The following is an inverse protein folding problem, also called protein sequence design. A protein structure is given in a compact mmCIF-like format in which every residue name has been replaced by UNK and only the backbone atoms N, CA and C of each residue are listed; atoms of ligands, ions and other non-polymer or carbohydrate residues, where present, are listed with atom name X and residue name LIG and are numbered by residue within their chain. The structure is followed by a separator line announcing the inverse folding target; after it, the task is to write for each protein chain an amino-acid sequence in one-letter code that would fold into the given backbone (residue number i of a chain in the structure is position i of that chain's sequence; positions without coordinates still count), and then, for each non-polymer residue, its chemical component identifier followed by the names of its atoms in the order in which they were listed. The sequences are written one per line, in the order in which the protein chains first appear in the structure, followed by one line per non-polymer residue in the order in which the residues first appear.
data_IF_951517797484
#
_entry.id   IF_951517797484
#
_cell.length_a   1.000
_cell.length_b   1.000
_cell.length_c   1.000
_cell.angle_alpha   90.00
_cell.angle_beta   90.00
_cell.angle_gamma   90.00
#
_symmetry.space_group_name_H-M   'P 1'
#
loop_
_entity.id
_entity.type
_entity.pdbx_description
1 polymer ?
#
# COMPACT_ATOMS: atom_id res chain seq x y z
N UNK A 1 32.48 -1.35 5.52
CA UNK A 1 31.75 -0.07 5.52
C UNK A 1 31.44 0.39 6.34
N UNK A 2 31.41 1.51 7.63
CA UNK A 2 30.89 2.29 8.68
C UNK A 2 29.60 2.17 8.68
N UNK A 3 29.09 1.11 9.64
CA UNK A 3 27.43 1.47 10.18
C UNK A 3 26.96 2.68 9.61
N UNK A 4 25.94 2.87 8.72
CA UNK A 4 25.27 3.90 8.61
C UNK A 4 24.42 4.26 9.43
N UNK A 5 24.11 5.47 10.12
CA UNK A 5 23.59 6.14 10.98
C UNK A 5 21.86 5.12 11.02
N UNK A 6 21.04 5.15 12.20
CA UNK A 6 19.90 4.71 12.45
C UNK A 6 18.88 5.96 11.76
N UNK A 7 18.63 6.05 10.71
CA UNK A 7 17.90 7.02 10.12
C UNK A 7 16.36 6.40 10.62
N UNK A 8 16.00 7.65 10.93
CA UNK A 8 14.50 8.09 11.44
C UNK A 8 13.52 7.77 9.99
N UNK A 9 12.37 7.51 10.16
CA UNK A 9 11.65 7.07 9.01
C UNK A 9 11.42 7.98 8.20
N UNK A 10 11.40 9.25 8.32
CA UNK A 10 11.53 10.32 7.43
C UNK A 10 12.64 10.52 6.46
N UNK A 11 13.82 9.91 6.92
CA UNK A 11 15.14 9.92 5.99
C UNK A 11 15.11 9.06 4.99
N UNK A 12 14.26 7.23 5.66
CA UNK A 12 14.14 6.30 4.82
C UNK A 12 13.43 6.83 3.58
N UNK A 13 12.43 7.55 3.90
CA UNK A 13 11.34 8.20 2.41
C UNK A 13 12.23 8.85 1.76
N UNK A 14 12.64 9.87 2.58
CA UNK A 14 13.53 10.82 1.59
C UNK A 14 14.49 10.11 0.45
N UNK A 15 15.15 8.96 1.01
CA UNK A 15 16.28 8.74 0.31
C UNK A 15 15.64 7.49 -0.69
N UNK A 16 14.73 6.92 -0.25
CA UNK A 16 13.78 5.97 -0.94
C UNK A 16 13.05 6.92 -1.93
N UNK A 17 13.21 8.25 -2.03
CA UNK A 17 12.37 9.33 -3.45
C UNK A 17 14.04 9.44 -4.25
N UNK A 18 14.91 9.92 -3.37
CA UNK A 18 15.97 10.40 -4.18
C UNK A 18 16.30 8.61 -5.44
N UNK A 19 16.69 7.51 -4.72
CA UNK A 19 16.47 6.29 -5.56
C UNK A 19 15.73 6.35 -6.60
N UNK A 20 14.45 5.96 -6.08
CA UNK A 20 13.62 6.03 -7.30
C UNK A 20 13.91 6.77 -8.34
N UNK A 21 14.19 8.54 -8.23
CA UNK A 21 14.35 9.43 -9.40
C UNK A 21 15.39 9.30 -9.75
N UNK A 22 16.48 8.43 -9.75
CA UNK A 22 17.86 7.87 -9.94
C UNK A 22 17.03 7.36 -11.71
N UNK A 23 18.25 7.21 -12.60
CA UNK A 23 17.83 6.79 -14.17
C UNK A 23 17.75 5.79 -14.39
N UNK A 24 18.37 4.58 -13.25
CA UNK A 24 18.53 3.40 -13.54
C UNK A 24 16.88 2.71 -12.92
N UNK A 25 16.35 3.77 -11.90
CA UNK A 25 15.05 3.17 -11.37
C UNK A 25 13.79 3.74 -11.54
N UNK A 26 13.75 5.07 -12.90
CA UNK A 26 12.56 6.05 -12.66
C UNK A 26 11.76 5.20 -13.88
N UNK A 27 11.90 3.65 -14.72
CA UNK A 27 11.42 2.99 -15.47
C UNK A 27 10.72 2.39 -15.04
N UNK A 28 10.93 1.81 -13.51
CA UNK A 28 9.97 0.61 -12.49
C UNK A 28 9.05 1.76 -11.89
N UNK A 29 8.80 3.27 -12.22
CA UNK A 29 7.71 3.65 -11.75
C UNK A 29 6.39 4.01 -12.83
N UNK A 30 7.41 4.42 -13.78
CA UNK A 30 6.28 4.89 -14.73
C UNK A 30 5.72 3.81 -15.96
N UNK A 31 6.13 2.19 -15.42
CA UNK A 31 5.33 0.99 -15.96
C UNK A 31 4.06 0.89 -15.22
N UNK A 32 4.45 0.58 -13.98
CA UNK A 32 3.05 0.58 -12.83
C UNK A 32 2.28 1.90 -13.21
N UNK A 33 2.02 3.26 -13.38
CA UNK A 33 1.76 3.69 -13.74
C UNK A 33 0.71 4.02 -14.93
N UNK A 34 1.33 3.75 -16.22
CA UNK A 34 0.95 3.74 -17.20
C UNK A 34 0.13 2.25 -17.39
N UNK A 35 0.43 1.38 -16.60
CA UNK A 35 -0.87 0.07 -16.71
C UNK A 35 -2.02 0.82 -16.13
N UNK A 36 -1.57 1.42 -14.43
CA UNK A 36 -2.51 1.85 -13.82
C UNK A 36 -3.69 3.13 -14.60
N UNK A 37 -3.11 3.60 -15.53
CA UNK A 37 -3.48 5.07 -16.21
C UNK A 37 -4.71 3.76 -17.57
N UNK A 38 -4.10 2.62 -18.11
CA UNK A 38 -4.79 2.23 -18.33
C UNK A 38 -6.01 1.40 -18.26
N UNK A 39 -5.70 0.50 -16.74
CA UNK A 39 -6.79 0.49 -15.67
C UNK A 39 -7.80 1.47 -15.90
N UNK A 40 -7.34 2.76 -15.53
CA UNK A 40 -8.59 3.76 -15.11
C UNK A 40 -9.36 4.09 -15.96
N UNK A 41 -8.61 4.69 -17.30
CA UNK A 41 -9.36 4.75 -18.46
C UNK A 41 -10.49 3.44 -18.88
N UNK A 42 -9.88 2.28 -18.99
CA UNK A 42 -10.54 1.23 -19.26
C UNK A 42 -12.44 1.33 -17.89
N UNK A 43 -11.46 1.39 -17.31
CA UNK A 43 -12.54 1.02 -15.83
C UNK A 43 -13.88 2.59 -16.39
N UNK A 44 -13.24 3.48 -16.14
CA UNK A 44 -14.15 4.63 -16.11
C UNK A 44 -15.16 4.88 -17.38
N UNK A 45 -14.39 4.46 -18.50
CA UNK A 45 -15.42 4.55 -19.60
C UNK A 45 -16.37 3.08 -19.54
N UNK A 46 -16.01 2.11 -18.74
CA UNK A 46 -17.02 1.31 -18.51
C UNK A 46 -17.78 1.62 -17.61
N UNK A 47 -17.82 2.10 -16.59
CA UNK A 47 -18.67 2.29 -15.72
C UNK A 47 -19.27 3.60 -16.17
N UNK A 48 -19.24 4.29 -16.60
CA UNK A 48 -20.11 5.80 -17.36
C UNK A 48 -21.11 4.89 -18.05
N UNK A 49 -20.63 4.07 -18.67
CA UNK A 49 -21.87 3.35 -20.01
C UNK A 49 -23.04 2.44 -18.49
N UNK A 50 -22.40 1.98 -17.78
CA UNK A 50 -23.31 1.02 -17.33
C UNK A 50 -24.09 1.63 -15.46
N UNK A 51 -23.49 3.08 -15.71
CA UNK A 51 -23.75 3.80 -14.63
C UNK A 51 -25.41 4.19 -14.51
N UNK A 52 -25.68 4.13 -15.29
CA UNK A 52 -27.35 4.88 -15.13
C UNK A 52 -28.25 2.88 -14.71
N UNK A 53 -27.75 2.36 -15.68
CA UNK A 53 -28.44 0.71 -15.71
C UNK A 53 -28.14 0.35 -14.13
N UNK A 54 -26.71 0.59 -13.20
CA UNK A 54 -26.26 -0.07 -11.92
C UNK A 54 -27.55 1.12 -11.03
N UNK A 55 -27.62 2.42 -11.47
CA UNK A 55 -28.16 3.45 -10.19
C UNK A 55 -29.69 2.73 -10.46
N UNK A 56 -30.76 2.61 -11.54
CA UNK A 56 -31.94 1.88 -11.45
C UNK A 56 -32.02 0.66 -11.11
N UNK A 57 -30.82 -0.25 -11.48
CA UNK A 57 -31.05 -1.62 -10.43
C UNK A 57 -31.33 -1.87 -9.14
N UNK A 58 -30.76 -0.81 -8.37
CA UNK A 58 -30.67 -0.08 -7.24
C UNK A 58 -32.14 0.40 -6.73
N UNK A 59 -32.40 1.17 -7.15
CA UNK A 59 -33.52 2.11 -6.97
C UNK A 59 -34.83 1.10 -6.87
N UNK A 60 -35.47 1.31 -5.87
CA UNK A 60 -36.80 0.14 -5.23
C UNK A 60 -37.95 1.46 -6.55
N UNK A 61 -38.90 0.29 -6.95
CA UNK A 61 -40.03 0.53 -7.83
C UNK A 61 -40.95 1.15 -6.22
N UNK A 62 -41.61 2.30 -6.45
CA UNK A 62 -42.25 2.77 -5.42
C UNK A 62 -43.54 3.53 -6.05
N UNK A 63 -44.72 2.94 -5.28
CA UNK A 63 -46.09 3.15 -5.77
C UNK A 63 -45.92 5.27 -5.97
N UNK A 64 -47.24 5.99 -6.24
CA UNK A 64 -46.84 7.65 -6.67
C UNK A 64 -46.59 8.03 -5.53
N UNK A 65 -47.74 7.82 -4.42
CA UNK A 65 -47.28 8.40 -2.96
C UNK A 65 -46.21 8.74 -2.54
N UNK A 66 -45.63 7.71 -2.72
CA UNK A 66 -43.88 7.41 -2.69
C UNK A 66 -42.68 8.10 -3.09
N UNK A 67 -43.38 8.47 -4.13
CA UNK A 67 -42.46 8.98 -5.67
C UNK A 67 -41.42 10.40 -5.11
N UNK A 68 -41.96 10.85 -3.79
CA UNK A 68 -41.18 11.62 -3.09
C UNK A 68 -39.43 11.30 -2.67
N UNK A 69 -39.89 10.44 -2.79
CA UNK A 69 -38.59 9.48 -1.83
C UNK A 69 -37.17 9.34 -3.12
N UNK A 70 -37.87 8.84 -4.38
CA UNK A 70 -36.87 9.28 -5.16
C UNK A 70 -36.19 10.27 -5.36
N UNK A 71 -36.67 11.31 -4.85
CA UNK A 71 -35.59 12.51 -4.84
C UNK A 71 -34.10 12.41 -3.86
N UNK A 72 -34.27 11.52 -2.69
CA UNK A 72 -33.49 11.01 -1.71
C UNK A 72 -32.63 9.90 -2.16
N UNK A 73 -33.46 8.93 -2.39
CA UNK A 73 -32.52 7.87 -2.77
C UNK A 73 -31.88 7.96 -3.62
N UNK A 74 -32.15 8.53 -4.81
CA UNK A 74 -30.81 8.72 -6.37
C UNK A 74 -29.81 9.00 -6.01
N UNK A 75 -29.70 10.43 -5.18
CA UNK A 75 -28.41 10.82 -4.46
C UNK A 75 -27.48 9.42 -3.96
N UNK A 76 -28.05 9.11 -2.71
CA UNK A 76 -27.47 7.81 -1.59
C UNK A 76 -27.48 6.44 -2.88
N UNK A 77 -28.14 6.13 -3.80
CA UNK A 77 -27.63 5.34 -4.83
C UNK A 77 -26.50 5.67 -5.59
N UNK A 78 -26.77 6.78 -6.48
CA UNK A 78 -25.20 7.34 -7.13
C UNK A 78 -24.20 7.21 -6.26
N UNK A 79 -23.99 7.72 -5.14
CA UNK A 79 -22.79 7.76 -4.02
C UNK A 79 -22.70 6.31 -3.65
N UNK A 80 -23.65 5.43 -3.38
CA UNK A 80 -23.25 3.57 -3.43
C UNK A 80 -22.51 3.17 -4.35
N UNK A 81 -23.45 3.14 -5.86
CA UNK A 81 -22.45 3.28 -7.28
C UNK A 81 -20.79 3.84 -7.20
N UNK A 82 -20.98 5.00 -7.08
CA UNK A 82 -19.84 5.85 -6.98
C UNK A 82 -18.47 5.05 -5.92
N UNK A 83 -18.88 4.58 -4.94
CA UNK A 83 -17.95 4.24 -3.61
C UNK A 83 -17.95 2.76 -4.60
N UNK A 84 -19.02 1.65 -4.83
CA UNK A 84 -18.73 0.88 -5.29
C UNK A 84 -17.37 0.65 -6.56
N UNK A 85 -17.61 1.63 -7.10
CA UNK A 85 -16.75 1.72 -8.38
C UNK A 85 -15.52 2.03 -7.95
N UNK A 86 -15.20 3.09 -7.09
CA UNK A 86 -14.36 3.34 -6.11
C UNK A 86 -13.36 2.32 -5.53
N UNK A 87 -14.12 1.72 -4.92
CA UNK A 87 -13.51 0.89 -4.21
C UNK A 87 -12.88 -0.68 -5.10
N UNK A 88 -13.60 -0.94 -6.02
CA UNK A 88 -13.49 -2.06 -7.01
C UNK A 88 -11.81 -1.72 -7.70
N UNK A 89 -12.05 -0.44 -8.26
CA UNK A 89 -10.79 0.25 -8.75
C UNK A 89 -9.45 0.38 -8.35
N UNK A 90 -9.71 0.61 -6.52
CA UNK A 90 -8.75 0.67 -6.14
C UNK A 90 -8.39 -0.58 -5.81
N UNK A 91 -9.14 -1.52 -5.48
CA UNK A 91 -8.85 -3.31 -5.06
C UNK A 91 -7.68 -3.58 -6.09
N UNK A 92 -8.78 -3.27 -7.40
CA UNK A 92 -7.70 -3.89 -8.59
C UNK A 92 -6.33 -3.04 -9.07
N UNK A 93 -6.45 -1.98 -8.96
CA UNK A 93 -5.16 -0.96 -9.04
C UNK A 93 -4.30 -1.77 -8.09
N UNK A 94 -4.45 -2.06 -6.89
CA UNK A 94 -3.65 -2.47 -5.74
C UNK A 94 -2.87 -3.78 -6.15
N UNK A 95 -3.88 -4.63 -6.51
CA UNK A 95 -3.65 -5.86 -6.94
C UNK A 95 -2.75 -6.49 -8.01
N UNK A 96 -2.71 -5.59 -9.52
CA UNK A 96 -1.92 -5.38 -10.28
C UNK A 96 -0.81 -4.66 -9.86
N UNK A 97 -0.33 -3.20 -8.91
CA UNK A 97 0.29 -2.81 -8.48
C UNK A 97 1.59 -3.48 -7.83
N UNK A 98 0.57 -4.71 -6.87
CA UNK A 98 1.34 -5.12 -5.90
C UNK A 98 2.95 -6.29 -6.41
N UNK A 99 2.73 -7.12 -7.60
CA UNK A 99 4.05 -7.59 -8.15
C UNK A 99 5.42 -6.45 -8.36
N UNK A 100 4.51 -4.98 -9.71
CA UNK A 100 5.42 -4.20 -9.39
C UNK A 100 6.36 -3.40 -8.04
N UNK A 101 5.45 -3.46 -7.44
CA UNK A 101 5.83 -2.92 -5.97
C UNK A 101 7.11 -3.91 -5.34
N UNK A 102 6.76 -5.48 -5.55
CA UNK A 102 7.56 -6.37 -5.07
C UNK A 102 8.92 -6.58 -5.72
N UNK A 103 8.65 -6.17 -7.12
CA UNK A 103 9.73 -6.28 -7.93
C UNK A 103 10.40 -5.33 -7.79
N UNK A 104 10.12 -3.96 -7.90
CA UNK A 104 10.46 -2.11 -7.67
C UNK A 104 11.52 -2.77 -6.02
N UNK A 105 11.11 -3.02 -5.02
CA UNK A 105 12.23 -4.09 -4.02
C UNK A 105 12.90 -4.58 -4.38
N UNK A 106 13.11 -5.50 -5.28
CA UNK A 106 13.93 -6.07 -5.47
C UNK A 106 14.89 -5.80 -6.23
N UNK A 107 14.56 -5.06 -7.50
CA UNK A 107 15.74 -4.00 -8.20
C UNK A 107 16.71 -3.11 -6.95
N UNK A 108 15.44 -2.54 -6.14
CA UNK A 108 16.54 -1.59 -5.12
C UNK A 108 17.01 -2.00 -4.22
N UNK A 109 16.85 -3.19 -4.04
CA UNK A 109 17.42 -3.96 -2.73
C UNK A 109 18.84 -4.55 -3.22
N UNK A 110 19.17 -4.95 -4.12
CA UNK A 110 20.60 -4.48 -5.42
C UNK A 110 21.37 -3.40 -5.57
N UNK A 111 20.69 -2.57 -5.83
CA UNK A 111 21.13 -0.93 -5.95
C UNK A 111 21.80 -0.84 -4.50
N UNK A 112 20.69 -0.98 -3.62
CA UNK A 112 21.23 -0.79 -2.14
C UNK A 112 22.39 -1.00 -1.29
N UNK A 113 22.57 -2.71 -2.12
CA UNK A 113 23.68 -3.42 -1.67
C UNK A 113 24.72 -3.35 -2.59
N UNK A 114 24.86 -2.52 -3.15
CA UNK A 114 25.99 -2.04 -4.10
C UNK A 114 26.40 -3.22 -5.02
N UNK A 115 25.61 -4.16 -5.30
CA UNK A 115 25.52 -5.20 -6.12
C UNK A 115 25.56 -5.13 -7.79
N UNK A 116 24.58 -4.47 -7.54
CA UNK A 116 24.19 -3.61 -9.28
C UNK A 116 23.47 -2.45 -9.70
N UNK A 117 23.73 -1.30 -10.26
CA UNK A 117 23.24 0.22 -10.19
C UNK A 117 22.61 0.15 -11.20
N UNK A 118 22.14 -1.18 -12.41
CA UNK A 118 21.49 -0.50 -13.27
C UNK A 118 20.84 -2.41 -13.52
N UNK A 119 19.87 -2.81 -12.88
CA UNK A 119 19.49 -3.99 -12.89
C UNK A 119 17.93 -3.91 -14.10
N UNK A 120 18.07 -4.92 -14.88
CA UNK A 120 17.12 -4.68 -16.09
C UNK A 120 15.95 -5.37 -15.73
N UNK A 121 15.30 -4.96 -16.51
CA UNK A 121 13.69 -5.06 -16.52
C UNK A 121 13.49 -6.66 -16.90
N UNK A 122 12.72 -7.47 -16.34
CA UNK A 122 12.71 -9.09 -17.12
C UNK A 122 11.24 -9.32 -16.95
N UNK A 123 10.14 -9.20 -17.77
CA UNK A 123 8.47 -9.62 -17.91
C UNK A 123 8.68 -10.92 -16.98
N UNK A 124 9.43 -12.17 -17.85
CA UNK A 124 9.89 -13.15 -16.77
C UNK A 124 9.74 -13.07 -15.52
N UNK A 125 10.58 -12.49 -14.75
CA UNK A 125 10.86 -12.07 -13.71
C UNK A 125 9.67 -11.68 -12.78
N UNK A 126 8.99 -11.00 -13.42
CA UNK A 126 7.64 -9.89 -12.40
C UNK A 126 6.34 -11.08 -12.98
N UNK A 127 6.32 -11.83 -13.63
CA UNK A 127 5.29 -12.90 -14.40
C UNK A 127 5.27 -14.32 -13.18
N UNK A 128 6.46 -14.50 -12.43
CA UNK A 128 6.79 -15.75 -11.67
C UNK A 128 6.12 -15.26 -10.41
N UNK A 129 6.62 -13.60 -9.92
CA UNK A 129 6.03 -12.83 -8.90
C UNK A 129 4.67 -12.82 -8.25
N UNK A 130 4.12 -12.94 -9.82
CA UNK A 130 2.51 -12.26 -9.38
C UNK A 130 1.99 -13.56 -8.52
N UNK A 131 1.85 -15.39 -8.57
CA UNK A 131 1.06 -15.17 -7.24
C UNK A 131 1.92 -15.64 -6.26
N UNK A 132 3.02 -15.90 -6.20
CA UNK A 132 3.68 -15.42 -4.49
C UNK A 132 2.43 -13.75 -4.13
N UNK A 133 3.41 -12.74 -4.86
CA UNK A 133 3.00 -11.64 -4.52
C UNK A 133 1.07 -11.17 -4.11
N UNK A 134 0.38 -11.53 -4.97
CA UNK A 134 -0.98 -11.92 -4.79
C UNK A 134 -1.56 -12.51 -3.59
N UNK A 135 -0.69 -13.95 -3.31
CA UNK A 135 -1.33 -14.54 -2.35
C UNK A 135 -1.29 -13.28 -0.60
N UNK A 136 0.20 -12.96 -0.80
CA UNK A 136 1.01 -11.62 0.28
C UNK A 136 -0.31 -10.77 0.41
N UNK A 137 -0.66 -10.26 -0.76
CA UNK A 137 -1.95 -8.77 -0.42
C UNK A 137 -2.50 -9.72 0.20
N UNK A 138 -3.17 -10.67 -0.57
CA UNK A 138 -4.48 -11.26 0.05
C UNK A 138 -4.68 -11.42 1.37
N UNK A 139 -2.94 -11.79 2.06
CA UNK A 139 -2.90 -12.11 3.56
C UNK A 139 -3.13 -10.09 4.54
N UNK A 140 -2.44 -9.37 3.79
CA UNK A 140 -2.66 -8.02 4.30
C UNK A 140 -3.78 -7.41 4.39
N UNK A 141 -4.73 -8.18 3.01
CA UNK A 141 -6.26 -7.74 3.06
C UNK A 141 -6.75 -8.46 4.61
N UNK A 142 -6.62 -10.34 4.36
CA UNK A 142 -7.12 -10.46 5.41
C UNK A 142 -6.85 -10.03 6.88
N UNK A 143 -5.92 -9.45 7.04
CA UNK A 143 -5.19 -8.59 8.53
C UNK A 143 -5.95 -7.18 8.45
N UNK A 144 -6.23 -6.50 7.44
CA UNK A 144 -6.60 -5.06 7.26
C UNK A 144 -8.01 -5.30 7.67
N UNK A 145 -8.62 -6.18 6.62
CA UNK A 145 -10.18 -5.77 6.54
C UNK A 145 -10.99 -6.54 7.94
N UNK A 146 -10.77 -6.96 8.73
CA UNK A 146 -11.35 -7.26 9.90
C UNK A 146 -11.14 -6.24 11.23
N UNK A 147 -9.73 -5.83 11.54
CA UNK A 147 -9.53 -4.59 11.88
C UNK A 147 -10.36 -3.68 11.60
N UNK A 148 -9.85 -3.17 10.25
CA UNK A 148 -11.01 -1.93 9.61
C UNK A 148 -12.25 -2.22 10.06
N UNK A 149 -12.73 -2.74 10.31
CA UNK A 149 -14.88 -3.26 10.32
C UNK A 149 -15.01 -3.24 11.61
N UNK A 150 -13.98 -3.59 12.59
CA UNK A 150 -13.74 -3.85 13.81
C UNK A 150 -13.84 -2.53 14.44
N UNK A 151 -13.00 -1.55 14.03
CA UNK A 151 -12.83 0.36 14.41
C UNK A 151 -14.18 0.71 13.82
N UNK A 152 -14.68 0.83 12.32
CA UNK A 152 -15.36 1.15 11.67
C UNK A 152 -16.76 0.77 12.66
N UNK A 153 -17.68 -0.20 13.55
CA UNK A 153 -18.41 -0.62 14.37
C UNK A 153 -17.93 0.74 15.31
N UNK A 154 -17.28 0.47 16.12
CA UNK A 154 -16.33 1.07 16.96
C UNK A 154 -16.37 2.17 17.02
N UNK A 155 -16.58 3.42 15.60
CA UNK A 155 -16.95 4.52 15.45
C UNK A 155 -18.62 4.65 15.36
N UNK A 156 -19.02 4.02 15.34
CA UNK A 156 -20.61 4.08 15.07
C UNK A 156 -21.21 4.82 16.87
N UNK A 157 -20.34 3.75 17.71
CA UNK A 157 -20.71 4.05 19.00
C UNK A 157 -20.74 5.45 19.74
N UNK A 158 -21.44 5.84 20.28
CA UNK A 158 -21.53 7.34 21.01
C UNK A 158 -20.83 6.89 22.09
N UNK A 159 -19.49 8.52 22.15
CA UNK A 159 -18.24 8.02 23.08
C UNK A 159 -17.20 7.88 22.66
N UNK A 160 -17.45 6.47 22.70
CA UNK A 160 -16.60 5.29 22.10
C UNK A 160 -15.64 5.43 20.82
N UNK A 161 -16.37 6.40 19.79
CA UNK A 161 -15.93 7.48 18.50
C UNK A 161 -14.77 8.40 18.82
N UNK A 162 -14.85 8.71 20.33
CA UNK A 162 -12.81 9.61 20.79
C UNK A 162 -12.00 8.32 20.63
N UNK A 163 -11.92 7.31 20.88
CA UNK A 163 -11.20 6.38 21.29
C UNK A 163 -11.25 5.73 19.79
N UNK A 164 -12.11 5.60 18.91
CA UNK A 164 -11.70 5.32 17.54
C UNK A 164 -11.32 5.93 16.63
N UNK A 165 -11.48 7.13 16.67
CA UNK A 165 -10.31 7.98 16.08
C UNK A 165 -8.73 8.41 16.38
N UNK A 166 -8.58 8.10 17.40
CA UNK A 166 -7.10 8.19 17.56
C UNK A 166 -6.65 6.36 17.42
N UNK A 167 -7.74 4.87 17.27
CA UNK A 167 -7.40 4.02 17.11
C UNK A 167 -6.89 3.41 15.34
N UNK A 168 -7.84 4.47 14.93
CA UNK A 168 -7.80 4.66 13.28
C UNK A 168 -6.67 4.94 12.36
N UNK A 169 -6.19 5.93 13.07
CA UNK A 169 -4.80 6.91 12.84
C UNK A 169 -3.78 6.06 13.45
N UNK A 170 -3.66 5.55 14.29
CA UNK A 170 -2.59 4.66 14.59
C UNK A 170 -2.85 3.13 13.95
N UNK A 171 -3.43 2.56 13.56
CA UNK A 171 -4.06 1.45 12.63
C UNK A 171 -3.37 1.47 11.04
N UNK A 172 -4.21 2.89 10.91
CA UNK A 172 -3.73 3.48 9.22
C UNK A 172 -2.26 3.37 9.42
N UNK A 173 -1.50 4.27 10.37
CA UNK A 173 0.28 4.36 10.57
C UNK A 173 0.74 2.75 10.29
N UNK A 174 0.26 1.80 10.99
CA UNK A 174 0.62 0.81 11.50
C UNK A 174 0.44 0.09 10.25
N UNK A 175 -0.37 -0.08 9.51
CA UNK A 175 -0.60 -0.77 8.00
C UNK A 175 0.34 0.14 7.06
N UNK A 176 0.71 1.01 7.05
CA UNK A 176 1.71 1.03 6.06
C UNK A 176 2.93 1.12 6.40
N UNK A 177 3.68 0.86 7.99
CA UNK A 177 4.74 -0.24 7.91
C UNK A 177 4.60 -1.28 7.58
N UNK A 178 3.73 -2.17 7.54
CA UNK A 178 3.42 -3.76 7.37
C UNK A 178 3.04 -3.85 5.67
N UNK A 179 2.23 -2.81 5.12
CA UNK A 179 2.06 -2.49 3.83
C UNK A 179 3.66 -2.59 2.83
N UNK A 180 4.48 -1.59 3.09
CA UNK A 180 5.63 -1.28 2.53
C UNK A 180 6.66 -2.21 2.72
N UNK A 181 7.28 -2.42 4.15
CA UNK A 181 8.07 -3.27 4.27
C UNK A 181 7.84 -4.68 4.08
N UNK A 182 6.82 -5.46 4.06
CA UNK A 182 6.75 -6.17 3.83
C UNK A 182 7.29 -6.73 2.09
N UNK A 183 7.22 -5.84 1.23
CA UNK A 183 7.55 -6.10 -0.27
C UNK A 183 9.28 -6.79 0.08
N UNK A 184 10.38 -6.30 0.48
CA UNK A 184 11.55 -6.67 0.85
C UNK A 184 11.35 -8.15 1.57
N UNK A 185 10.62 -8.05 2.57
CA UNK A 185 10.70 -9.38 3.29
C UNK A 185 9.82 -10.49 2.51
N UNK A 186 9.12 -10.13 1.87
CA UNK A 186 8.77 -10.93 1.06
C UNK A 186 9.44 -11.67 -0.15
N UNK A 187 9.84 -10.73 -0.87
CA UNK A 187 11.44 -10.90 -1.43
C UNK A 187 12.48 -12.07 -0.99
N UNK A 188 13.10 -11.68 0.40
CA UNK A 188 13.46 -12.82 0.96
C UNK A 188 12.98 -13.98 1.72
N UNK A 189 11.75 -14.39 1.45
CA UNK A 189 10.59 -15.26 1.75
C UNK A 189 10.43 -15.24 3.15
N UNK A 190 10.35 -14.66 3.97
CA UNK A 190 10.26 -14.40 5.56
C UNK A 190 8.61 -14.47 5.58
N UNK A 191 8.32 -15.32 6.45
CA UNK A 191 7.07 -15.81 6.71
C UNK A 191 5.97 -14.29 7.13
N UNK A 192 4.56 -14.41 7.45
CA UNK A 192 4.02 -13.41 7.36
C UNK A 192 4.14 -13.15 8.79
N UNK A 193 4.31 -14.16 9.85
CA UNK A 193 4.10 -14.61 11.43
C UNK A 193 5.33 -13.45 11.60
N UNK A 194 6.87 -13.74 10.85
CA UNK A 194 7.96 -13.87 11.44
C UNK A 194 7.90 -11.95 11.12
N UNK A 195 7.46 -11.56 9.87
CA UNK A 195 7.49 -10.40 9.27
C UNK A 195 6.71 -9.71 10.72
N UNK A 196 5.12 -9.56 10.89
CA UNK A 196 4.47 -9.01 12.00
C UNK A 196 5.66 -8.89 13.45
N UNK A 197 6.29 -9.96 13.88
CA UNK A 197 7.11 -10.25 14.72
C UNK A 197 8.33 -9.19 14.81
N UNK A 198 8.96 -9.48 13.94
CA UNK A 198 10.05 -8.43 13.67
C UNK A 198 9.75 -6.84 13.43
N UNK A 199 8.58 -6.52 13.08
CA UNK A 199 7.60 -5.12 12.81
C UNK A 199 7.59 -4.81 13.98
N UNK A 200 7.03 -6.10 14.87
CA UNK A 200 6.81 -5.49 16.68
C UNK A 200 8.05 -5.06 17.35
N UNK A 201 8.75 -6.22 17.12
CA UNK A 201 10.65 -5.98 17.91
C UNK A 201 10.73 -4.36 18.10
N UNK A 202 10.73 -3.59 16.51
CA UNK A 202 11.01 -2.35 16.20
C UNK A 202 10.30 -1.27 16.09
N UNK A 203 9.10 -1.39 16.82
CA UNK A 203 7.91 -0.72 16.93
C UNK A 203 8.02 0.55 16.35
N UNK A 204 8.67 1.52 17.45
CA UNK A 204 9.04 3.26 17.05
C UNK A 204 9.48 3.23 15.56
N UNK A 205 10.69 2.60 14.80
CA UNK A 205 10.77 2.40 13.89
C UNK A 205 9.97 2.31 12.90
N UNK A 206 9.12 1.68 12.89
CA UNK A 206 8.12 0.65 11.78
C UNK A 206 6.64 1.98 11.80
N UNK A 207 6.89 2.46 13.11
CA UNK A 207 5.50 3.40 13.57
C UNK A 207 6.14 4.42 12.64
N UNK A 208 7.55 5.47 13.23
CA UNK A 208 7.81 6.24 12.48
C UNK A 208 8.32 6.60 10.96
N UNK A 209 8.03 5.55 10.76
CA UNK A 209 8.18 5.26 9.03
C UNK A 209 6.36 5.04 8.27
N UNK A 210 5.88 4.28 8.82
CA UNK A 210 4.54 4.81 8.79
C UNK A 210 3.72 5.64 8.79
N UNK A 211 4.07 6.25 9.62
CA UNK A 211 3.39 7.96 10.00
C UNK A 211 3.91 8.69 9.09
N UNK A 212 5.07 9.18 8.62
CA UNK A 212 5.44 9.98 7.33
C UNK A 212 4.90 9.32 6.10
N UNK A 213 4.85 8.01 5.24
CA UNK A 213 4.71 7.53 4.28
C UNK A 213 2.67 7.58 4.42
N UNK A 214 2.25 7.63 5.84
CA UNK A 214 0.96 7.90 6.11
C UNK A 214 0.57 9.42 5.34
N UNK A 215 1.46 10.43 6.09
CA UNK A 215 1.30 11.74 5.93
C UNK A 215 1.43 11.94 4.33
N UNK A 216 2.72 11.61 3.91
CA UNK A 216 2.63 11.83 2.46
C UNK A 216 1.62 11.24 1.47
N UNK A 217 1.32 10.04 1.52
CA UNK A 217 0.13 9.51 0.75
C UNK A 217 -1.37 10.34 0.67
N UNK A 218 -1.30 11.17 1.98
CA UNK A 218 -2.57 12.17 1.86
C UNK A 218 -2.93 13.12 1.05
N UNK A 219 -1.02 13.64 0.60
CA UNK A 219 -1.09 14.62 -0.24
C UNK A 219 -1.50 14.46 -1.70
N UNK A 220 -2.76 14.73 -2.39
CA UNK A 220 -3.00 14.58 -3.68
C UNK A 220 -2.31 14.60 -4.53
N UNK A 221 -1.72 14.15 -5.56
CA UNK A 221 -0.72 14.48 -6.51
C UNK A 221 0.79 13.77 -6.24
N UNK A 222 1.35 14.03 -5.39
CA UNK A 222 2.48 13.82 -4.77
C UNK A 222 2.16 11.99 -4.26
N UNK A 223 0.99 11.55 -3.78
CA UNK A 223 0.73 9.96 -3.43
C UNK A 223 1.21 9.06 -4.66
N UNK A 224 1.28 9.71 -5.93
CA UNK A 224 1.44 9.18 -6.82
C UNK A 224 3.06 8.83 -7.44
N UNK A 225 4.37 9.76 -6.74
CA UNK A 225 5.26 9.43 -6.58
C UNK A 225 5.80 9.04 -5.17
N UNK A 226 4.71 9.40 -4.10
CA UNK A 226 5.62 8.24 -3.02
C UNK A 226 5.49 7.21 -2.61
N UNK A 227 4.07 6.51 -2.97
CA UNK A 227 4.22 4.74 -3.42
C UNK A 227 5.57 4.35 -3.90
N UNK A 228 5.98 4.47 -4.63
CA UNK A 228 7.33 3.91 -5.02
C UNK A 228 8.28 4.65 -4.21
N UNK A 229 8.09 5.74 -3.54
CA UNK A 229 9.36 6.16 -2.69
C UNK A 229 9.06 5.66 -1.16
N UNK A 230 8.02 5.09 -1.04
CA UNK A 230 8.18 4.38 0.08
C UNK A 230 7.92 3.02 0.16
N UNK A 231 8.11 1.95 -1.53
CA UNK A 231 8.70 1.10 -1.74
C UNK A 231 10.05 0.91 -1.18
N UNK A 232 11.04 1.91 -1.86
CA UNK A 232 12.07 2.37 -1.85
C UNK A 232 12.50 2.42 -0.87
N UNK A 233 12.31 3.20 0.11
CA UNK A 233 12.49 3.71 1.27
C UNK A 233 12.31 2.39 2.59
N UNK A 234 11.49 1.63 2.48
CA UNK A 234 11.27 0.61 2.77
C UNK A 234 12.20 -0.55 2.91
N UNK A 235 12.51 -1.29 1.79
CA UNK A 235 13.62 -1.71 1.13
C UNK A 235 14.92 -1.19 1.81
N UNK A 236 14.92 0.14 2.08
CA UNK A 236 16.27 0.20 2.30
C UNK A 236 16.09 0.25 4.23
N UNK A 237 15.02 0.40 4.59
CA UNK A 237 15.24 -0.03 5.39
C UNK A 237 15.17 -1.41 6.24
N UNK A 238 14.44 -1.67 5.38
CA UNK A 238 14.88 -3.77 5.60
C UNK A 238 16.44 -3.62 5.40
N UNK A 239 16.91 -3.34 4.24
CA UNK A 239 18.83 -3.89 4.36
C UNK A 239 19.39 -2.85 5.47
N UNK A 240 19.40 -2.00 5.82
CA UNK A 240 20.25 -1.61 6.77
C UNK A 240 19.67 -1.66 8.03
N UNK A 241 18.19 -2.37 8.79
CA UNK A 241 18.36 -2.74 10.02
C UNK A 241 18.03 -4.28 10.13
N UNK A 242 18.82 -5.13 9.03
CA UNK A 242 19.26 -6.86 8.92
C UNK A 242 20.29 -6.57 9.34
N UNK A 243 20.98 -5.92 8.09
CA UNK A 243 22.31 -5.88 8.04
C UNK A 243 23.24 -5.74 9.65
N UNK A 244 22.36 -4.13 10.41
CA UNK A 244 23.03 -4.32 11.54
C UNK A 244 22.60 -5.39 12.27
N UNK A 245 21.25 -6.45 12.53
CA UNK A 245 21.26 -7.56 13.23
C UNK A 245 22.40 -8.54 13.09
N UNK A 246 23.14 -8.82 11.81
CA UNK A 246 23.99 -9.53 11.52
C UNK A 246 25.53 -9.17 11.74
N UNK A 247 25.90 -7.82 12.04
CA UNK A 247 26.72 -7.57 12.59
C UNK A 247 26.86 -7.45 14.31
N UNK A 248 25.98 -7.22 14.96
CA UNK A 248 25.33 -7.68 16.40
C UNK A 248 25.66 -8.85 16.76
N UNK A 249 24.85 -9.70 15.87
CA UNK A 249 25.16 -11.10 16.51
C UNK A 249 26.65 -11.87 16.28
N UNK A 250 27.40 -10.71 15.40
CA UNK A 250 28.91 -11.23 14.92
C UNK A 250 29.72 -10.89 15.83
N UNK A 251 29.30 -10.28 16.91
CA UNK A 251 30.50 -9.21 17.88
C UNK A 251 29.83 -10.02 19.56
N UNK A 252 28.74 -10.66 19.35
CA UNK A 252 28.36 -11.29 20.70
C UNK A 252 29.13 -12.74 20.54
N UNK A 253 29.48 -13.40 19.24
CA UNK A 253 30.16 -14.77 19.35
C UNK A 253 31.61 -14.31 19.21
N UNK A 254 32.18 -13.34 19.79
CA UNK A 254 34.18 -13.17 19.47
C UNK A 254 34.01 -12.12 21.08
#
# INVERSE_FOLDING_TARGET
MPAAPVLSGPQYLREGLRLVLSPGLRLFVLLPLAINLILFVSMISFAVQQFSGWVDTFMPSLPNWLSFLQYILWPLFVVLVLLMVFFTFTLLANIIAAPFNGFLAEKVEVVARGEDHFPPFSWAELAAMVPRTMGREMRKLGYFLPRAIGLLILSFIPVVNLVAAPLWLLFGVWMMAVQYIDYPADNNKMSWQDMLAWLREKRWQSLSFGGITYAALLVPGLNILMMPAAVAGATLFWVRERGEQALGSRKDIV
#
